data_IF_996955594694
#
_entry.id   IF_996955594694
#
_cell.length_a   1.000
_cell.length_b   1.000
_cell.length_c   1.000
_cell.angle_alpha   90.00
_cell.angle_beta   90.00
_cell.angle_gamma   90.00
#
_symmetry.space_group_name_H-M   'P 1'
#
loop_
_entity.id
_entity.type
_entity.pdbx_description
1 polymer ?
#
# COMPACT_ATOMS: atom_id res chain seq x y z
N UNK A 1 -14.84 4.08 -1.14
CA UNK A 1 -15.86 3.25 -1.55
C UNK A 1 -16.72 3.08 -0.38
N UNK A 2 -17.82 3.07 -0.30
CA UNK A 2 -18.69 2.28 1.16
C UNK A 2 -19.39 1.24 0.87
N UNK A 3 -19.44 0.78 1.68
CA UNK A 3 -19.58 -1.08 1.56
C UNK A 3 -20.62 -1.27 1.54
N UNK A 4 -21.78 -0.52 1.79
CA UNK A 4 -23.00 -0.61 1.87
C UNK A 4 -23.60 -0.65 0.68
N UNK A 5 -23.72 0.93 -0.02
CA UNK A 5 -23.42 1.15 -1.71
C UNK A 5 -23.18 0.22 -2.49
N UNK A 6 -21.95 -0.77 -2.23
CA UNK A 6 -21.35 -1.90 -2.96
C UNK A 6 -22.50 -2.81 -3.08
N UNK A 7 -22.72 -3.32 -1.74
CA UNK A 7 -24.08 -4.23 -1.61
C UNK A 7 -24.99 -4.18 -2.23
N UNK A 8 -25.93 -2.70 -1.75
CA UNK A 8 -27.16 -2.12 -2.20
C UNK A 8 -26.76 -2.43 -4.10
N UNK A 9 -25.90 -1.97 -4.97
CA UNK A 9 -25.78 -1.98 -6.18
C UNK A 9 -25.52 -3.95 -6.59
N UNK A 10 -25.05 -4.50 -6.04
CA UNK A 10 -24.54 -5.91 -6.29
C UNK A 10 -26.33 -6.58 -6.16
N UNK A 11 -27.49 -5.93 -5.77
CA UNK A 11 -28.77 -6.51 -6.32
C UNK A 11 -29.00 -6.13 -7.63
N UNK A 12 -28.37 -5.53 -8.49
CA UNK A 12 -29.04 -5.09 -9.68
C UNK A 12 -28.03 -4.89 -11.03
N UNK A 13 -26.44 -5.22 -10.37
CA UNK A 13 -25.79 -5.14 -11.07
C UNK A 13 -24.31 -6.14 -10.50
N UNK A 14 -23.38 -6.38 -12.01
CA UNK A 14 -21.92 -7.06 -11.14
C UNK A 14 -21.11 -5.78 -10.99
N UNK A 15 -21.24 -6.19 -9.34
CA UNK A 15 -19.72 -5.21 -8.52
C UNK A 15 -18.74 -6.22 -7.91
N UNK A 16 -17.69 -5.12 -8.53
CA UNK A 16 -16.04 -5.97 -8.35
C UNK A 16 -15.04 -4.72 -7.78
N UNK A 17 -14.62 -5.15 -6.16
CA UNK A 17 -14.94 -6.17 -5.59
C UNK A 17 -16.04 -5.94 -4.76
N UNK A 18 -16.33 -7.40 -4.41
CA UNK A 18 -17.60 -7.53 -3.11
C UNK A 18 -17.71 -6.53 -2.22
N UNK A 19 -18.74 -6.00 -1.74
CA UNK A 19 -19.25 -4.89 -0.69
C UNK A 19 -18.44 -5.63 0.70
N UNK A 20 -18.45 -6.96 1.02
CA UNK A 20 -18.05 -7.38 1.99
C UNK A 20 -16.37 -7.40 1.77
N UNK A 21 -15.63 -8.07 1.03
CA UNK A 21 -14.04 -7.56 0.80
C UNK A 21 -13.97 -5.85 1.32
N UNK A 22 -14.17 -5.40 0.97
CA UNK A 22 -14.10 -3.91 0.80
C UNK A 22 -14.42 -3.54 2.60
N UNK A 23 -15.50 -4.24 3.07
CA UNK A 23 -16.02 -4.19 4.62
C UNK A 23 -14.89 -4.46 5.52
N UNK A 24 -14.13 -5.74 5.03
CA UNK A 24 -12.76 -6.09 5.62
C UNK A 24 -11.74 -5.60 6.00
N UNK A 25 -11.53 -4.67 4.72
CA UNK A 25 -10.48 -3.79 4.36
C UNK A 25 -10.51 -2.56 5.02
N UNK A 26 -11.58 -2.04 5.45
CA UNK A 26 -11.85 -1.08 5.90
C UNK A 26 -12.10 -1.14 7.33
N UNK A 27 -11.97 -1.88 8.25
CA UNK A 27 -12.13 -2.52 9.59
C UNK A 27 -10.43 -3.10 10.21
N UNK A 28 -9.76 -2.70 10.52
CA UNK A 28 -7.88 -3.13 10.93
C UNK A 28 -8.67 -4.24 11.80
N UNK A 29 -9.39 -4.47 12.30
CA UNK A 29 -9.76 -5.45 13.61
C UNK A 29 -10.29 -6.46 12.33
N UNK A 30 -11.33 -6.39 11.75
CA UNK A 30 -11.86 -7.74 10.57
C UNK A 30 -10.37 -7.73 9.95
N UNK A 31 -9.89 -7.10 9.25
CA UNK A 31 -8.91 -7.55 7.94
C UNK A 31 -7.97 -8.46 8.35
N UNK A 32 -7.21 -7.84 9.85
CA UNK A 32 -5.94 -8.75 10.69
C UNK A 32 -7.17 -10.10 11.41
N UNK A 33 -8.09 -10.14 11.70
CA UNK A 33 -8.89 -11.67 11.80
C UNK A 33 -8.97 -12.40 10.75
N UNK A 34 -9.59 -11.68 9.54
CA UNK A 34 -8.88 -12.67 8.33
C UNK A 34 -7.77 -12.68 7.70
N UNK A 35 -6.81 -12.26 7.60
CA UNK A 35 -5.31 -12.84 7.65
C UNK A 35 -4.96 -13.75 8.47
N UNK A 36 -5.35 -13.98 9.36
CA UNK A 36 -4.83 -15.03 10.10
C UNK A 36 -5.81 -16.26 10.56
N UNK A 37 -6.77 -15.96 9.62
CA UNK A 37 -7.77 -17.30 9.21
C UNK A 37 -7.60 -17.53 7.82
N UNK A 38 -6.60 -16.85 7.03
CA UNK A 38 -5.73 -17.77 6.21
C UNK A 38 -4.59 -17.83 5.71
N UNK A 39 -4.40 -17.91 7.32
CA UNK A 39 -2.99 -18.94 7.74
C UNK A 39 -2.53 -17.90 7.66
N UNK A 40 -2.05 -16.82 7.37
CA UNK A 40 -0.84 -15.83 7.27
C UNK A 40 -0.73 -15.11 8.60
N UNK A 41 0.41 -14.36 9.07
CA UNK A 41 0.46 -13.93 9.93
C UNK A 41 0.70 -12.48 9.86
N UNK A 42 -0.05 -11.32 10.54
CA UNK A 42 0.08 -10.41 10.87
C UNK A 42 1.13 -9.74 12.11
N UNK A 43 1.78 -8.59 12.61
CA UNK A 43 2.26 -8.14 13.62
C UNK A 43 0.91 -8.41 14.87
N UNK A 44 1.81 -8.96 16.10
CA UNK A 44 0.67 -9.24 17.10
C UNK A 44 0.06 -7.76 17.63
N UNK A 45 -1.41 -8.15 17.71
CA UNK A 45 -2.47 -7.30 18.35
C UNK A 45 -3.13 -7.59 19.36
N UNK A 46 -4.26 -6.25 19.42
CA UNK A 46 -4.92 -6.76 20.33
C UNK A 46 -6.19 -5.39 19.99
N UNK A 47 -7.01 -6.18 19.73
CA UNK A 47 -8.41 -5.17 20.03
C UNK A 47 -8.79 -4.12 20.90
N UNK A 48 -8.74 -2.99 21.07
CA UNK A 48 -9.50 -1.89 21.61
C UNK A 48 -10.33 -1.38 21.61
N UNK A 49 -11.48 -1.57 22.11
CA UNK A 49 -12.42 -1.01 21.81
C UNK A 49 -13.07 -0.12 22.90
N UNK A 50 -12.26 -0.33 24.07
CA UNK A 50 -13.03 0.47 25.15
C UNK A 50 -12.02 0.32 26.30
N UNK A 51 -11.61 1.05 27.08
CA UNK A 51 -10.86 1.46 27.99
C UNK A 51 -10.79 0.18 29.17
N UNK A 52 -11.62 -0.70 29.27
CA UNK A 52 -10.97 -1.42 29.86
C UNK A 52 -10.68 -2.79 29.21
N UNK A 53 -10.25 -2.61 28.14
CA UNK A 53 -9.59 -3.46 27.20
C UNK A 53 -8.22 -3.40 27.45
N UNK A 54 -7.84 -2.26 28.13
CA UNK A 54 -6.56 -1.88 28.39
C UNK A 54 -6.26 -2.74 29.12
N UNK A 55 -5.19 -3.69 29.16
CA UNK A 55 -4.82 -4.34 30.67
C UNK A 55 -3.11 -4.49 30.75
N UNK A 56 -2.80 -5.28 31.96
CA UNK A 56 -1.34 -5.62 31.82
C UNK A 56 -1.18 -6.92 30.80
N UNK A 57 -2.06 -7.48 29.90
CA UNK A 57 -1.86 -7.92 29.06
C UNK A 57 -1.68 -7.23 27.85
N UNK A 58 -1.97 -6.18 27.50
CA UNK A 58 -1.89 -5.19 26.27
C UNK A 58 -0.40 -4.96 26.50
N UNK A 59 0.65 -4.98 27.99
CA UNK A 59 2.16 -4.63 28.06
C UNK A 59 3.25 -5.36 27.06
N UNK A 60 2.90 -7.05 26.81
CA UNK A 60 3.23 -7.59 26.28
C UNK A 60 3.35 -6.94 24.75
N UNK A 61 2.70 -6.05 24.38
CA UNK A 61 2.39 -5.47 22.76
C UNK A 61 3.02 -3.80 22.76
N UNK A 62 3.85 -3.58 24.16
CA UNK A 62 4.47 -2.21 24.49
C UNK A 62 5.94 -2.81 24.15
N UNK A 63 6.70 -1.96 23.90
CA UNK A 63 6.20 -0.65 22.98
C UNK A 63 5.46 -1.15 21.51
N UNK A 64 4.44 0.15 21.20
CA UNK A 64 3.41 -0.28 20.20
C UNK A 64 2.65 1.04 19.23
N UNK A 65 2.14 0.56 18.59
CA UNK A 65 1.23 1.37 17.35
C UNK A 65 -0.18 1.70 17.48
N UNK A 66 -1.01 2.58 18.45
CA UNK A 66 -2.28 2.63 19.08
C UNK A 66 -3.10 3.17 17.11
N UNK A 67 -3.54 1.95 16.56
CA UNK A 67 -4.21 2.62 15.38
C UNK A 67 -6.14 3.06 15.11
N UNK A 68 -6.58 3.95 15.15
CA UNK A 68 -7.80 3.98 14.58
C UNK A 68 -8.07 2.41 13.64
N UNK A 69 -9.31 2.05 14.18
CA UNK A 69 -9.74 0.56 13.55
C UNK A 69 -10.32 0.54 12.17
N UNK A 70 -10.69 2.25 11.79
CA UNK A 70 -11.45 2.26 10.60
C UNK A 70 -10.47 3.91 10.08
N UNK A 71 -10.93 4.56 9.33
CA UNK A 71 -10.86 5.69 8.29
C UNK A 71 -9.24 6.21 8.65
N UNK A 72 -8.25 5.04 9.10
CA UNK A 72 -6.65 5.69 9.06
C UNK A 72 -6.04 5.65 7.84
N UNK A 73 -4.83 6.38 7.43
CA UNK A 73 -4.55 6.93 5.81
C UNK A 73 -3.55 7.23 5.71
N UNK A 74 -2.14 7.35 4.72
CA UNK A 74 -1.40 8.01 5.38
C UNK A 74 -0.76 7.99 6.44
N UNK A 75 -0.66 7.34 7.17
CA UNK A 75 -0.24 7.65 8.22
C UNK A 75 -1.13 8.26 9.75
N UNK A 76 -2.09 9.30 9.43
CA UNK A 76 -3.44 9.41 10.05
C UNK A 76 -3.62 8.28 10.81
N UNK A 77 -4.34 8.87 12.55
CA UNK A 77 -4.79 8.20 13.40
C UNK A 77 -3.93 7.06 13.88
N UNK A 78 -2.64 7.01 13.86
CA UNK A 78 -1.68 6.19 14.82
C UNK A 78 -0.95 7.38 15.73
N UNK A 79 -1.07 6.65 16.73
CA UNK A 79 -0.09 6.65 18.16
C UNK A 79 0.67 5.91 18.58
N UNK A 80 2.30 6.27 18.56
CA UNK A 80 3.10 5.30 19.33
C UNK A 80 3.27 5.46 20.70
N UNK A 81 2.69 4.10 21.65
CA UNK A 81 3.14 3.86 22.79
C UNK A 81 4.05 3.21 23.04
N UNK A 82 4.36 3.55 24.47
CA UNK A 82 5.74 3.02 25.05
C UNK A 82 5.68 2.46 26.49
N UNK A 83 4.55 2.34 27.08
CA UNK A 83 3.74 1.78 28.25
C UNK A 83 2.04 2.10 28.53
N UNK A 84 1.67 1.82 29.31
CA UNK A 84 0.20 1.44 29.21
C UNK A 84 -0.57 2.65 29.97
N UNK A 85 0.23 3.95 30.16
CA UNK A 85 -0.58 4.97 30.88
C UNK A 85 -0.23 5.65 29.12
N UNK A 86 0.43 5.74 28.64
CA UNK A 86 0.61 6.10 27.45
C UNK A 86 -0.49 5.68 26.43
N UNK A 87 -0.38 4.49 26.38
CA UNK A 87 -1.76 3.89 25.42
C UNK A 87 -3.26 4.12 26.10
N UNK A 88 -3.42 4.09 27.18
CA UNK A 88 -4.86 4.78 27.62
C UNK A 88 -4.69 6.19 27.53
N UNK A 89 -3.92 7.28 27.04
CA UNK A 89 -3.62 8.55 26.89
C UNK A 89 -4.03 8.65 25.62
N UNK A 90 -3.45 7.85 24.82
CA UNK A 90 -3.83 7.68 23.30
C UNK A 90 -5.27 7.23 22.94
N UNK A 91 -5.43 6.34 23.49
CA UNK A 91 -7.00 5.92 23.65
C UNK A 91 -8.09 6.76 23.51
N UNK A 92 -7.83 7.83 24.29
CA UNK A 92 -8.63 8.78 24.85
C UNK A 92 -8.37 9.99 23.84
N UNK A 93 -7.53 10.35 23.11
CA UNK A 93 -6.91 11.41 22.05
C UNK A 93 -7.62 10.73 21.12
N UNK A 94 -8.04 9.35 20.61
CA UNK A 94 -8.72 8.89 19.92
C UNK A 94 -10.15 8.96 19.85
N UNK A 95 -10.34 9.35 20.80
CA UNK A 95 -12.09 9.91 21.54
C UNK A 95 -12.63 8.56 21.29
N UNK A 96 -12.02 7.32 22.06
CA UNK A 96 -12.47 6.09 22.16
C UNK A 96 -13.27 5.55 21.30
N UNK A 97 -12.72 5.64 20.33
CA UNK A 97 -13.54 4.62 18.83
C UNK A 97 -12.58 3.51 18.83
N UNK A 98 -13.56 2.36 17.87
CA UNK A 98 -12.67 1.21 18.12
C UNK A 98 -11.05 1.36 17.22
N UNK A 99 -10.08 0.54 18.02
CA UNK A 99 -8.48 1.03 17.77
C UNK A 99 -7.97 -0.78 17.75
N UNK A 100 -6.84 -0.58 17.18
CA UNK A 100 -5.47 -2.10 17.32
C UNK A 100 -4.78 -1.38 17.83
N UNK A 101 -4.10 -1.89 18.77
CA UNK A 101 -2.78 -2.09 19.29
C UNK A 101 -2.05 -2.94 18.80
N UNK A 102 -1.38 -2.45 17.82
CA UNK A 102 0.20 -3.30 17.02
C UNK A 102 1.18 -3.26 17.94
N UNK A 103 1.92 -4.69 18.01
CA UNK A 103 3.12 -4.80 18.74
C UNK A 103 4.26 -3.82 17.91
N UNK A 104 4.97 -3.05 17.98
CA UNK A 104 6.57 -2.51 17.09
C UNK A 104 6.94 -4.14 16.23
N UNK A 105 7.34 -3.98 15.31
CA UNK A 105 8.25 -5.11 14.85
C UNK A 105 9.84 -4.98 14.37
N UNK A 106 10.50 -5.70 14.51
CA UNK A 106 12.03 -5.19 14.06
C UNK A 106 11.66 -5.39 12.66
N UNK A 107 11.35 -4.29 11.31
CA UNK A 107 11.08 -3.70 10.55
C UNK A 107 12.40 -3.56 9.82
N UNK A 108 12.49 -4.31 8.78
CA UNK A 108 13.90 -4.31 7.84
C UNK A 108 13.50 -3.65 6.42
N UNK A 109 12.15 -4.00 5.92
CA UNK A 109 11.38 -3.09 4.73
C UNK A 109 9.81 -3.49 4.52
N UNK A 110 9.63 -2.72 3.68
CA UNK A 110 8.39 -2.64 3.24
C UNK A 110 8.15 -3.26 2.33
N UNK A 111 7.65 -4.27 1.43
CA UNK A 111 6.93 -4.71 0.33
C UNK A 111 5.47 -4.68 0.42
N UNK A 112 5.44 -4.62 -1.57
CA UNK A 112 4.10 -4.78 -1.57
C UNK A 112 3.73 -6.06 -2.79
N UNK A 113 2.50 -6.84 -2.55
CA UNK A 113 2.35 -7.37 -4.14
C UNK A 113 0.78 -7.11 -4.60
N UNK A 114 0.79 -7.00 -5.94
CA UNK A 114 -0.74 -6.45 -6.90
C UNK A 114 -0.73 -7.76 -7.25
N UNK A 115 -1.96 -8.46 -6.69
CA UNK A 115 -2.78 -9.85 -7.11
C UNK A 115 -3.75 -9.21 -8.25
N UNK A 116 -4.24 -9.88 -9.33
CA UNK A 116 -5.30 -9.34 -10.25
C UNK A 116 -5.64 -11.11 -10.36
N UNK A 117 -7.29 -11.48 -9.71
CA UNK A 117 -8.14 -12.32 -9.81
C UNK A 117 -9.17 -12.28 -10.29
N UNK A 118 -9.98 -12.91 -11.26
CA UNK A 118 -11.20 -13.51 -11.32
C UNK A 118 -12.06 -14.47 -10.60
N UNK A 119 -10.94 -15.59 -10.74
CA UNK A 119 -11.57 -17.03 -9.86
C UNK A 119 -10.20 -17.46 -9.50
N UNK A 120 -10.48 -18.75 -8.71
CA UNK A 120 -9.23 -20.01 -8.71
C UNK A 120 -8.30 -20.38 -9.44
N UNK A 121 -8.80 -20.04 -11.02
CA UNK A 121 -7.82 -20.51 -11.89
C UNK A 121 -7.32 -19.48 -12.90
N UNK A 122 -7.82 -18.23 -13.31
CA UNK A 122 -7.84 -17.40 -13.11
C UNK A 122 -7.08 -15.80 -12.39
N UNK A 123 -5.80 -16.23 -11.90
CA UNK A 123 -5.15 -15.62 -10.73
C UNK A 123 -3.61 -14.95 -11.10
N UNK A 124 -3.45 -13.76 -11.35
CA UNK A 124 -1.79 -13.33 -11.89
C UNK A 124 -1.37 -12.48 -10.38
N UNK A 125 -0.19 -12.33 -10.51
CA UNK A 125 0.34 -11.45 -9.66
C UNK A 125 1.07 -10.71 -10.26
N UNK A 126 1.59 -9.50 -9.83
CA UNK A 126 3.15 -8.53 -10.32
C UNK A 126 4.19 -8.75 -9.29
N UNK A 127 5.13 -8.76 -9.98
CA UNK A 127 6.37 -8.95 -9.22
C UNK A 127 6.26 -7.88 -7.91
N UNK A 128 6.90 -8.28 -6.88
CA UNK A 128 7.09 -7.70 -5.70
C UNK A 128 7.22 -6.26 -5.89
N UNK A 129 6.69 -5.39 -5.24
CA UNK A 129 7.78 -3.61 -5.28
C UNK A 129 8.20 -3.39 -3.47
N UNK A 130 9.32 -3.43 -3.12
CA UNK A 130 9.41 -2.82 -2.34
C UNK A 130 9.48 -1.31 -2.25
N UNK A 131 8.97 -0.94 -1.12
CA UNK A 131 8.43 0.54 -0.53
C UNK A 131 9.21 1.20 0.42
N UNK A 132 9.53 2.08 -0.03
CA UNK A 132 10.12 3.32 0.99
C UNK A 132 9.29 4.53 1.45
N UNK A 133 8.89 4.60 2.74
CA UNK A 133 7.75 5.36 3.06
C UNK A 133 8.75 6.73 4.05
N UNK A 134 8.43 7.99 4.01
CA UNK A 134 8.94 9.21 4.41
C UNK A 134 7.49 9.77 5.20
N UNK A 135 7.75 9.62 6.51
CA UNK A 135 6.52 10.22 7.37
C UNK A 135 5.11 9.43 6.87
N UNK A 136 5.46 8.40 6.60
CA UNK A 136 4.17 7.20 6.73
C UNK A 136 3.33 7.76 5.28
N UNK A 137 3.83 8.39 4.22
CA UNK A 137 3.60 8.28 2.86
C UNK A 137 4.99 8.00 1.95
N UNK A 138 4.34 6.94 1.48
CA UNK A 138 4.81 6.00 0.06
C UNK A 138 5.57 7.26 -1.39
N UNK A 139 6.96 7.29 -0.62
CA UNK A 139 7.66 7.97 -1.74
C UNK A 139 8.33 7.15 -2.51
N UNK A 140 8.55 5.91 -2.76
CA UNK A 140 9.32 5.16 -3.85
C UNK A 140 9.00 4.06 -3.78
N UNK A 141 8.49 3.17 -5.04
CA UNK A 141 8.70 1.83 -4.97
C UNK A 141 9.19 1.76 -6.36
N UNK A 142 10.11 0.09 -5.68
CA UNK A 142 11.61 0.17 -6.63
C UNK A 142 10.85 -1.84 -6.71
N UNK A 143 11.12 -1.76 -8.13
CA UNK A 143 10.66 -3.43 -8.61
C UNK A 143 11.58 -3.92 -9.84
N UNK A 144 12.19 -5.06 -9.55
CA UNK A 144 11.67 -5.91 -8.47
C UNK A 144 12.74 -5.65 -7.16
N UNK A 145 11.67 -6.20 -6.03
CA UNK A 145 12.20 -5.73 -4.70
C UNK A 145 13.25 -6.17 -4.78
N UNK A 146 14.18 -5.85 -4.11
CA UNK A 146 15.77 -6.23 -3.70
C UNK A 146 15.77 -6.79 -2.28
N UNK A 147 15.14 -7.82 -2.71
CA UNK A 147 14.82 -9.60 -1.78
C UNK A 147 15.48 -10.47 -2.58
N UNK A 148 15.86 -11.57 -2.15
CA UNK A 148 16.17 -12.67 -2.44
C UNK A 148 14.99 -13.29 -3.24
N UNK A 149 15.04 -14.23 -4.18
CA UNK A 149 14.16 -14.87 -5.32
C UNK A 149 12.76 -15.55 -4.50
N UNK A 150 13.29 -16.04 -3.46
CA UNK A 150 12.81 -17.12 -2.39
C UNK A 150 11.41 -16.20 -1.70
N UNK A 151 12.23 -15.56 -1.22
CA UNK A 151 11.13 -14.19 -0.66
C UNK A 151 10.01 -13.45 -1.49
N UNK A 152 10.59 -13.39 -2.64
CA UNK A 152 9.96 -12.36 -3.44
C UNK A 152 8.71 -13.39 -4.23
N UNK A 153 9.33 -14.46 -4.17
CA UNK A 153 7.74 -16.00 -4.20
C UNK A 153 7.20 -16.38 -2.87
N UNK A 154 7.47 -16.14 -2.54
CA UNK A 154 6.49 -16.54 -0.60
C UNK A 154 5.95 -15.06 -0.62
N UNK A 155 6.31 -13.73 -0.61
CA UNK A 155 5.48 -12.89 -1.18
C UNK A 155 4.24 -12.99 -1.76
N UNK A 156 4.40 -13.64 -3.21
CA UNK A 156 3.20 -13.54 -4.28
C UNK A 156 2.35 -14.83 -3.77
N UNK A 157 3.24 -15.82 -3.15
CA UNK A 157 2.05 -17.00 -2.67
C UNK A 157 1.11 -16.34 -1.57
N UNK A 158 1.87 -15.63 -0.65
CA UNK A 158 1.10 -15.01 0.54
C UNK A 158 -0.05 -14.18 0.27
N UNK A 159 0.11 -13.58 -1.00
CA UNK A 159 -0.79 -12.39 -1.71
C UNK A 159 -2.09 -13.37 -2.65
N UNK A 160 -1.45 -14.15 -3.22
CA UNK A 160 -2.41 -14.99 -3.88
C UNK A 160 -3.48 -15.95 -2.81
N UNK A 161 -3.42 -16.52 -1.65
CA UNK A 161 -3.81 -17.08 -0.80
C UNK A 161 -4.77 -15.95 -0.01
N UNK A 162 -4.31 -15.16 -0.13
CA UNK A 162 -5.25 -14.27 0.55
C UNK A 162 -6.37 -13.60 -0.27
N UNK A 163 -6.09 -13.24 -1.19
CA UNK A 163 -7.09 -13.40 -2.81
C UNK A 163 -8.07 -14.46 -2.98
N UNK A 164 -7.79 -15.89 -2.54
CA UNK A 164 -8.47 -16.84 -2.76
C UNK A 164 -9.39 -16.91 -1.17
N UNK A 165 -8.86 -16.65 -0.10
CA UNK A 165 -9.77 -16.83 0.77
C UNK A 165 -10.55 -15.89 1.10
N UNK A 166 -10.92 -14.57 0.43
CA UNK A 166 -11.09 -13.66 0.43
C UNK A 166 -12.00 -13.91 -0.80
N UNK A 167 -12.53 -15.08 -1.89
CA UNK A 167 -13.15 -14.91 -2.89
C UNK A 167 -12.78 -13.43 -4.00
N UNK A 168 -11.38 -13.35 -3.94
CA UNK A 168 -11.44 -11.58 -4.26
C UNK A 168 -11.72 -11.45 -5.67
N UNK A 169 -12.72 -10.76 -6.25
CA UNK A 169 -12.60 -10.55 -7.35
C UNK A 169 -12.29 -9.15 -7.73
N UNK A 170 -11.19 -9.06 -9.01
CA UNK A 170 -10.52 -7.23 -9.21
C UNK A 170 -9.21 -7.70 -8.57
N UNK A 171 -8.57 -6.00 -8.81
CA UNK A 171 -7.17 -6.05 -8.36
C UNK A 171 -7.05 -5.76 -7.16
N UNK A 172 -5.91 -6.47 -5.98
CA UNK A 172 -5.71 -6.26 -4.51
C UNK A 172 -4.59 -6.10 -4.63
N UNK A 173 -4.42 -5.30 -3.91
CA UNK A 173 -3.01 -4.95 -2.97
C UNK A 173 -2.85 -5.22 -1.92
N UNK A 174 -2.15 -6.05 -1.54
CA UNK A 174 -1.43 -6.62 0.21
C UNK A 174 -0.12 -5.94 0.34
N UNK A 175 0.02 -5.74 1.59
CA UNK A 175 1.08 -4.49 1.94
C UNK A 175 1.94 -5.63 3.09
N UNK A 176 2.61 -5.61 3.07
CA UNK A 176 3.77 -6.25 4.23
C UNK A 176 4.98 -6.03 4.31
N UNK A 177 5.30 -6.26 5.83
CA UNK A 177 6.64 -6.12 6.44
C UNK A 177 7.78 -7.13 6.22
N UNK A 178 8.82 -6.60 6.09
CA UNK A 178 9.91 -7.62 6.10
C UNK A 178 10.32 -7.71 7.30
N UNK A 179 10.67 -8.54 8.40
CA UNK A 179 10.98 -8.76 9.36
C UNK A 179 12.35 -9.24 9.67
N UNK A 180 12.71 -9.04 10.99
CA UNK A 180 13.85 -9.43 11.07
C UNK A 180 15.06 -9.87 10.58
N UNK A 181 15.78 -10.38 10.86
CA UNK A 181 17.34 -10.61 9.88
C UNK A 181 17.00 -12.30 8.89
N UNK A 182 16.25 -12.48 9.29
CA UNK A 182 15.85 -14.21 8.55
C UNK A 182 14.65 -13.19 7.14
N UNK A 183 14.06 -11.86 6.97
CA UNK A 183 13.45 -11.47 6.12
C UNK A 183 12.15 -12.08 6.21
N UNK A 184 12.03 -12.39 7.34
CA UNK A 184 10.00 -12.78 7.42
C UNK A 184 9.20 -12.10 6.92
N UNK A 185 8.03 -12.56 6.11
CA UNK A 185 7.04 -12.29 5.81
C UNK A 185 6.06 -11.68 6.68
N UNK A 186 5.37 -10.77 7.11
CA UNK A 186 4.30 -10.48 8.19
C UNK A 186 3.08 -9.78 7.06
N UNK A 187 1.79 -9.80 7.07
CA UNK A 187 0.83 -8.80 6.12
C UNK A 187 0.79 -7.76 6.80
N UNK A 188 0.88 -6.94 6.23
CA UNK A 188 0.64 -5.39 7.38
C UNK A 188 -1.15 -4.83 7.12
N UNK A 189 -1.37 -4.79 5.76
CA UNK A 189 -2.83 -4.26 5.46
C UNK A 189 -3.04 -5.14 3.77
N UNK A 190 -4.09 -4.71 3.36
CA UNK A 190 -5.14 -5.32 2.29
C UNK A 190 -5.52 -3.68 1.57
N UNK A 191 -5.34 -3.42 0.34
CA UNK A 191 -6.32 -2.42 -0.28
C UNK A 191 -6.88 -2.89 -1.76
N UNK A 192 -8.67 -3.50 -1.65
CA UNK A 192 -9.41 -3.75 -2.59
C UNK A 192 -9.40 -2.69 -3.84
N UNK A 193 -8.62 -2.72 -4.14
CA UNK A 193 -8.52 -1.64 -5.43
C UNK A 193 -7.39 -1.70 -6.12
N UNK A 194 -7.09 -1.16 -7.62
CA UNK A 194 -5.71 -0.39 -7.90
C UNK A 194 -4.99 0.51 -6.74
N UNK A 195 -3.95 0.06 -6.40
CA UNK A 195 -3.04 0.43 -5.57
C UNK A 195 -1.50 1.94 -5.82
N UNK A 196 -1.58 2.73 -4.98
CA UNK A 196 -0.58 3.44 -5.21
C UNK A 196 0.79 2.73 -5.85
N UNK A 197 1.08 1.93 -4.88
CA UNK A 197 2.59 1.14 -4.92
C UNK A 197 2.73 0.72 -6.16
N UNK A 198 1.11 -0.18 -7.23
CA UNK A 198 1.50 -0.94 -8.44
C UNK A 198 1.21 0.70 -9.70
N UNK A 199 1.38 1.57 -9.56
CA UNK A 199 1.42 2.83 -10.41
C UNK A 199 2.52 2.33 -11.52
N UNK A 200 4.07 2.37 -10.89
CA UNK A 200 4.89 1.35 -11.82
C UNK A 200 4.54 0.48 -13.23
N UNK A 201 3.31 0.07 -13.08
CA UNK A 201 2.84 -1.34 -14.12
C UNK A 201 2.23 -0.43 -15.46
N UNK A 202 2.02 1.00 -15.12
CA UNK A 202 1.60 1.33 -16.32
C UNK A 202 2.75 2.01 -17.00
N UNK A 203 4.23 1.77 -16.95
CA UNK A 203 5.50 1.74 -17.93
C UNK A 203 6.16 0.62 -17.85
N UNK A 204 6.49 -0.35 -16.81
CA UNK A 204 7.11 -0.71 -16.73
C UNK A 204 6.72 -2.56 -16.93
N UNK A 205 5.42 -2.83 -17.27
CA UNK A 205 4.61 -3.83 -17.12
C UNK A 205 3.84 -4.05 -18.41
N UNK A 206 3.93 -5.76 -19.16
CA UNK A 206 3.23 -5.96 -19.80
C UNK A 206 1.50 -5.17 -20.17
N UNK A 207 1.09 -5.67 -19.31
CA UNK A 207 -0.35 -4.87 -18.63
C UNK A 207 -0.39 -4.25 -17.64
N UNK A 208 -0.80 -2.95 -17.41
CA UNK A 208 -0.63 -2.44 -16.10
C UNK A 208 -2.35 -3.01 -15.33
N UNK A 209 -1.83 -2.60 -13.81
CA UNK A 209 -3.24 -2.66 -12.55
C UNK A 209 -4.65 -1.87 -12.96
N UNK A 210 -5.13 -0.97 -13.72
CA UNK A 210 -6.20 -0.30 -14.01
C UNK A 210 -6.60 -0.90 -15.40
N UNK A 211 -5.47 -1.36 -16.21
CA UNK A 211 -6.06 -2.31 -17.25
C UNK A 211 -6.38 -3.75 -16.98
N UNK A 212 -6.02 -4.49 -16.00
CA UNK A 212 -6.56 -5.98 -15.12
C UNK A 212 -7.72 -5.52 -14.74
N UNK A 213 -8.06 -4.60 -14.02
CA UNK A 213 -9.11 -4.13 -13.53
C UNK A 213 -9.96 -4.06 -14.21
N UNK A 214 -10.35 -3.75 -15.29
CA UNK A 214 -11.50 -3.00 -16.46
C UNK A 214 -11.27 -5.08 -17.33
N UNK A 215 -10.53 -5.50 -17.47
CA UNK A 215 -10.73 -6.80 -18.05
C UNK A 215 -11.46 -7.10 -17.04
N UNK A 216 -11.14 -7.96 -15.68
CA UNK A 216 -11.68 -8.81 -15.15
C UNK A 216 -13.37 -8.29 -14.33
N UNK A 217 -13.78 -6.59 -14.37
CA UNK A 217 -14.49 -6.46 -14.39
C UNK A 217 -16.01 -6.87 -16.08
N UNK A 218 -14.85 -7.01 -16.95
CA UNK A 218 -15.56 -7.14 -18.28
C UNK A 218 -15.77 -8.98 -18.22
N UNK A 219 -15.61 -9.91 -17.19
CA UNK A 219 -15.31 -11.39 -17.00
C UNK A 219 -14.03 -12.21 -17.95
N UNK A 220 -13.59 -11.15 -18.30
CA UNK A 220 -12.05 -11.36 -19.08
C UNK A 220 -10.78 -12.11 -17.89
N UNK A 221 -10.09 -13.07 -18.67
CA UNK A 221 -9.15 -13.38 -17.32
C UNK A 221 -8.04 -12.10 -17.42
N UNK A 222 -7.27 -12.28 -16.14
CA UNK A 222 -6.08 -10.86 -16.39
C UNK A 222 -5.14 -11.39 -17.51
N UNK A 223 -4.73 -10.61 -17.97
CA UNK A 223 -3.45 -10.13 -18.70
C UNK A 223 -2.02 -10.73 -18.29
N UNK A 224 -1.22 -10.72 -18.85
CA UNK A 224 0.35 -11.01 -18.68
C UNK A 224 0.60 -9.75 -17.65
N UNK A 225 1.40 -10.36 -16.51
CA UNK A 225 1.92 -9.14 -15.41
C UNK A 225 3.61 -8.87 -15.22
N UNK A 226 3.78 -9.84 -16.78
CA UNK A 226 5.15 -9.69 -16.74
C UNK A 226 5.85 -8.30 -16.15
N UNK A 227 7.13 -8.17 -15.84
CA UNK A 227 7.89 -7.00 -15.65
C UNK A 227 8.45 -7.18 -16.79
N UNK A 228 8.73 -5.58 -17.68
CA UNK A 228 9.52 -5.72 -19.14
C UNK A 228 10.86 -4.85 -18.54
N UNK A 229 10.91 -4.13 -17.63
CA UNK A 229 12.40 -3.37 -17.19
C UNK A 229 12.25 -3.08 -15.49
N UNK A 230 13.29 -2.88 -15.09
CA UNK A 230 13.41 -2.68 -13.40
C UNK A 230 12.64 -1.85 -13.39
N UNK A 231 12.28 -1.08 -12.56
CA UNK A 231 11.94 0.16 -12.57
C UNK A 231 11.78 0.78 -10.99
N UNK A 232 11.55 2.27 -10.93
CA UNK A 232 11.27 2.65 -9.90
C UNK A 232 10.09 3.98 -10.00
N UNK A 233 9.25 3.77 -9.00
CA UNK A 233 8.12 4.83 -9.47
C UNK A 233 8.33 5.72 -8.26
N UNK A 234 8.53 7.06 -8.20
CA UNK A 234 8.25 7.96 -7.11
C UNK A 234 7.09 8.75 -7.13
N UNK A 235 6.10 9.19 -5.93
CA UNK A 235 5.44 9.82 -5.76
C UNK A 235 5.85 11.24 -5.59
N UNK A 236 5.08 12.56 -6.44
CA UNK A 236 5.25 13.93 -6.45
C UNK A 236 4.37 14.02 -5.58
N UNK A 237 4.50 15.03 -4.83
CA UNK A 237 3.86 15.26 -3.44
C UNK A 237 3.52 16.59 -3.49
N UNK A 238 2.59 17.68 -2.77
CA UNK A 238 2.27 19.15 -2.99
C UNK A 238 3.57 19.88 -2.46
N UNK A 239 4.50 19.15 -1.68
CA UNK A 239 5.36 19.96 -1.38
C UNK A 239 6.69 20.19 -1.80
N UNK A 240 6.38 20.16 -3.21
CA UNK A 240 7.37 20.02 -3.97
C UNK A 240 6.77 21.19 -5.07
N UNK A 241 5.52 21.91 -4.86
CA UNK A 241 5.15 23.17 -5.65
C UNK A 241 5.88 24.68 -4.22
N UNK A 242 5.96 25.42 -4.62
CA UNK A 242 6.19 26.59 -4.46
C UNK A 242 5.26 27.06 -3.19
N UNK A 243 5.75 27.84 -1.72
CA UNK A 243 4.97 28.42 -1.35
C UNK A 243 3.73 29.39 -1.49
N UNK A 244 4.31 29.89 -3.15
CA UNK A 244 3.32 30.88 -3.53
C UNK A 244 2.41 30.18 -4.62
N UNK A 245 2.26 28.65 -4.76
CA UNK A 245 1.50 27.80 -5.45
C UNK A 245 1.99 27.57 -6.94
N UNK A 246 3.79 28.17 -7.03
CA UNK A 246 3.99 27.73 -8.48
C UNK A 246 3.96 26.40 -8.57
N UNK A 247 4.58 25.98 -9.97
CA UNK A 247 4.71 24.48 -10.02
C UNK A 247 5.85 24.34 -10.60
N UNK A 248 6.81 22.87 -9.80
CA UNK A 248 7.77 22.61 -9.68
C UNK A 248 8.50 22.95 -10.98
N UNK A 249 9.70 22.09 -11.05
CA UNK A 249 10.23 22.53 -13.07
C UNK A 249 10.49 21.18 -13.16
N UNK A 250 9.38 21.02 -14.21
CA UNK A 250 8.99 19.62 -14.83
C UNK A 250 10.36 19.18 -15.87
N UNK A 251 11.42 20.09 -16.29
CA UNK A 251 12.36 20.16 -17.30
C UNK A 251 13.18 18.62 -17.12
N UNK A 252 13.73 18.40 -15.73
CA UNK A 252 14.57 17.18 -15.69
C UNK A 252 13.81 15.94 -15.80
N UNK A 253 12.50 16.02 -15.80
CA UNK A 253 12.13 14.28 -15.78
C UNK A 253 11.15 14.66 -17.25
N UNK A 254 10.53 15.81 -17.94
CA UNK A 254 10.99 16.01 -19.63
C UNK A 254 11.71 15.08 -20.35
N UNK A 255 12.88 15.65 -20.07
CA UNK A 255 14.37 15.44 -20.78
C UNK A 255 14.82 14.31 -20.39
N UNK A 256 14.63 13.32 -19.27
CA UNK A 256 15.25 11.98 -19.31
C UNK A 256 14.34 11.28 -19.93
N UNK A 257 15.33 10.43 -20.97
CA UNK A 257 14.88 9.18 -21.97
C UNK A 257 13.80 8.06 -21.09
N UNK A 258 14.00 8.15 -19.56
CA UNK A 258 13.59 6.55 -19.25
C UNK A 258 12.60 7.58 -18.27
N UNK A 259 12.36 8.16 -17.93
CA UNK A 259 11.27 8.72 -17.03
C UNK A 259 9.62 9.27 -17.60
N UNK A 260 9.26 8.89 -16.86
CA UNK A 260 7.64 8.18 -17.20
C UNK A 260 6.64 9.40 -16.31
N UNK A 261 6.39 10.84 -16.83
CA UNK A 261 5.71 12.06 -15.40
C UNK A 261 4.11 11.18 -15.55
N UNK A 262 3.18 11.39 -14.65
CA UNK A 262 2.12 11.36 -14.91
C UNK A 262 1.38 12.38 -13.80
N UNK A 263 0.79 13.58 -14.39
CA UNK A 263 0.76 14.46 -13.45
C UNK A 263 -1.23 14.04 -13.08
N UNK A 264 -1.51 14.47 -12.28
CA UNK A 264 -3.19 13.92 -11.35
C UNK A 264 -4.00 15.16 -11.83
N UNK A 265 -3.90 15.83 -12.19
CA UNK A 265 -4.30 17.27 -12.20
C UNK A 265 -5.05 17.88 -11.43
N UNK A 266 -4.65 17.65 -9.92
CA UNK A 266 -5.34 18.53 -8.74
C UNK A 266 -5.47 19.88 -8.89
N UNK A 267 -6.08 20.88 -8.66
CA UNK A 267 -5.87 22.13 -8.49
C UNK A 267 -4.96 22.30 -7.40
N UNK A 268 -5.13 21.79 -6.46
CA UNK A 268 -4.57 22.61 -5.13
C UNK A 268 -3.28 21.48 -4.72
N UNK A 269 -2.45 21.79 -4.73
CA UNK A 269 -1.08 21.81 -4.08
C UNK A 269 -1.12 21.72 -2.63
N UNK A 270 -1.01 20.90 -1.91
CA UNK A 270 -0.92 21.07 -0.47
C UNK A 270 0.18 19.75 0.28
N UNK A 271 0.82 19.89 1.33
CA UNK A 271 1.86 19.25 1.78
C UNK A 271 1.30 17.89 1.99
N UNK A 272 1.96 16.68 1.70
CA UNK A 272 1.46 15.55 1.69
C UNK A 272 0.26 15.01 0.43
N UNK A 273 0.01 15.72 0.01
CA UNK A 273 -1.21 15.56 -1.32
C UNK A 273 -0.09 15.04 -2.21
N UNK A 274 -0.55 13.75 -2.82
CA UNK A 274 -0.36 13.03 -3.80
C UNK A 274 -0.44 13.99 -5.23
N UNK A 275 0.04 14.66 -5.55
CA UNK A 275 -0.38 15.49 -7.40
C UNK A 275 0.18 14.82 -8.28
N UNK A 276 0.97 14.05 -8.44
CA UNK A 276 1.34 12.78 -9.91
C UNK A 276 2.55 11.82 -8.95
N UNK A 277 3.09 10.90 -10.13
CA UNK A 277 3.81 10.27 -9.57
C UNK A 277 4.87 10.23 -11.07
N UNK A 278 6.09 9.71 -10.93
CA UNK A 278 7.00 9.48 -12.29
C UNK A 278 7.31 7.97 -12.09
N UNK A 279 7.60 7.23 -13.13
CA UNK A 279 8.51 5.97 -12.80
C UNK A 279 9.59 6.24 -14.25
N UNK A 280 10.96 5.85 -13.43
CA UNK A 280 11.81 5.62 -14.29
C UNK A 280 12.31 4.24 -14.42
N UNK A 281 12.50 3.96 -15.51
CA UNK A 281 12.75 2.67 -16.01
C UNK A 281 14.61 2.20 -16.28
N UNK A 282 15.04 1.26 -15.88
CA UNK A 282 16.46 1.17 -15.72
C UNK A 282 16.95 -0.28 -16.12
N UNK A 283 18.37 -0.86 -16.08
CA UNK A 283 18.88 -1.77 -16.25
C UNK A 283 18.73 -2.64 -14.88
N UNK A 284 18.74 -2.23 -13.62
CA UNK A 284 18.17 -2.80 -12.28
C UNK A 284 17.68 -1.74 -11.62
N UNK A 285 17.37 -2.33 -10.38
CA UNK A 285 16.38 -1.74 -9.39
C UNK A 285 17.38 -0.51 -8.30
N UNK A 286 18.46 -0.71 -8.84
CA UNK A 286 19.29 0.64 -7.55
C UNK A 286 19.61 1.84 -8.79
N UNK A 287 20.20 1.20 -10.17
CA UNK A 287 19.90 2.30 -10.79
C UNK A 287 18.76 2.71 -10.97
N UNK A 288 17.55 2.45 -11.18
CA UNK A 288 16.58 3.05 -11.16
C UNK A 288 16.24 4.39 -9.53
N UNK A 289 16.60 3.62 -8.45
CA UNK A 289 16.35 4.08 -7.76
C UNK A 289 17.03 5.44 -7.52
N UNK A 290 18.27 5.14 -7.63
CA UNK A 290 19.31 6.24 -7.54
C UNK A 290 19.01 7.61 -8.75
N UNK A 291 18.38 6.96 -10.00
CA UNK A 291 17.68 8.33 -10.67
C UNK A 291 16.93 8.44 -10.59
N UNK A 292 16.02 7.92 -9.99
CA UNK A 292 14.33 8.57 -9.67
C UNK A 292 14.52 9.50 -8.57
N UNK A 293 15.45 8.92 -7.87
CA UNK A 293 16.00 10.14 -6.23
C UNK A 293 16.55 11.43 -6.66
N UNK A 294 17.71 11.22 -7.65
CA UNK A 294 18.16 12.25 -8.37
C UNK A 294 17.37 13.38 -9.01
N UNK A 295 16.37 13.04 -9.93
CA UNK A 295 15.12 13.51 -10.42
C UNK A 295 14.14 14.17 -9.58
N UNK A 296 13.87 13.13 -8.56
CA UNK A 296 12.97 13.75 -7.65
C UNK A 296 13.33 14.85 -7.08
N UNK A 297 15.06 15.06 -6.29
CA UNK A 297 15.62 16.86 -5.61
C UNK A 297 15.46 17.84 -6.71
N UNK A 298 15.64 17.33 -7.74
CA UNK A 298 15.73 18.46 -9.05
C UNK A 298 14.79 18.74 -9.30
N UNK A 299 13.23 18.59 -8.69
CA UNK A 299 12.00 19.54 -8.67
C UNK A 299 11.69 20.24 -8.15
N UNK A 300 12.64 20.26 -7.05
CA UNK A 300 12.56 20.90 -5.70
C UNK A 300 13.62 22.57 -6.30
N UNK A 301 14.02 22.85 -7.52
CA UNK A 301 14.89 23.26 -7.49
C UNK A 301 14.52 24.60 -8.30
N UNK A 302 13.66 25.25 -7.69
CA UNK A 302 13.36 26.48 -8.78
C UNK A 302 14.03 27.10 -9.80
N UNK A 303 13.09 26.95 -11.27
CA UNK A 303 14.23 27.73 -11.93
C UNK A 303 14.38 29.24 -11.64
N UNK A 304 15.71 28.76 -11.67
CA UNK A 304 16.30 30.58 -11.75
C UNK A 304 15.87 30.95 -13.29
#
# INVERSE_FOLDING_TARGET
VNADAMRFLAQHTVVSPSGDCVSIAQNRIQEKAWIQKAGLQTAPYQAVCKAEDISEASAALLPGILKTATLGYDGKGQIRVKNLDELKAAFAEHGGVDCVLEKMVDLRGEISVIVCRLNSENVQTFDPAENIHENGILSYSIVPARLSADVQQQAQQMARRLADELDYVGVLAVEMFVVGDTHDLIVNEIAPRPHNSGHHTINACAADQFQQQVRIMCGLPPADTRLLSSCCMANILGDVWGEDGSEPNWLPLQNHPAAHLHQYGKKAARKGRKMGHFTVLAADADEALATAQQLHQSLNTLAK
#
